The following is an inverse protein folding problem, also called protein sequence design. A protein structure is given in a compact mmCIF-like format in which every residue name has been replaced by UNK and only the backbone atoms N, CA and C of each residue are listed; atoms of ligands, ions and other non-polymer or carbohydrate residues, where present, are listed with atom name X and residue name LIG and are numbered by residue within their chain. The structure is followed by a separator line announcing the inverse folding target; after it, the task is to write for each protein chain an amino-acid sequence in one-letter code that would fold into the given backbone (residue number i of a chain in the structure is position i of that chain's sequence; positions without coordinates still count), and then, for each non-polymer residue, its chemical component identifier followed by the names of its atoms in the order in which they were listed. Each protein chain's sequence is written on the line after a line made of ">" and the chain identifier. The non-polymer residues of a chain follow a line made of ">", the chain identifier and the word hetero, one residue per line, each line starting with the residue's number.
data_IF_708039368306
#
_entry.id   IF_708039368306
#
_cell.length_a   1.000
_cell.length_b   1.000
_cell.length_c   1.000
_cell.angle_alpha   90.00
_cell.angle_beta   90.00
_cell.angle_gamma   90.00
#
_symmetry.space_group_name_H-M   'P 1'
#
loop_
_entity.id
_entity.type
_entity.pdbx_description
1 polymer ?
#
# COMPACT_ATOMS: atom_id res chain seq x y z
N UNK A 1 2.96 -10.43 -8.29
CA UNK A 1 1.85 -9.51 -8.30
C UNK A 1 1.09 -9.58 -7.23
N UNK A 2 0.46 -9.16 -6.31
CA UNK A 2 -0.45 -9.00 -5.12
C UNK A 2 -1.58 -8.15 -5.57
N UNK A 3 -2.97 -8.23 -5.23
CA UNK A 3 -4.10 -7.74 -5.60
C UNK A 3 -4.88 -7.41 -3.96
N UNK A 4 -4.95 -6.18 -4.13
CA UNK A 4 -5.84 -6.04 -2.58
C UNK A 4 -7.00 -5.24 -2.98
N UNK A 5 -8.10 -5.56 -1.84
CA UNK A 5 -9.05 -4.84 -1.77
C UNK A 5 -9.24 -3.73 -0.88
N UNK A 6 -9.25 -1.90 -1.02
CA UNK A 6 -8.84 -1.75 -0.08
C UNK A 6 -10.42 -1.43 0.70
N UNK A 7 -10.52 -1.34 2.15
CA UNK A 7 -11.79 -0.89 2.91
C UNK A 7 -11.87 0.16 3.29
N UNK A 8 -13.02 0.71 3.01
CA UNK A 8 -13.51 2.36 3.85
C UNK A 8 -12.79 3.78 3.36
N UNK A 9 -12.44 3.03 1.60
CA UNK A 9 -11.93 4.19 0.85
C UNK A 9 -12.88 4.44 -0.80
N UNK A 10 -12.03 5.10 -1.27
CA UNK A 10 -12.47 5.34 -2.90
C UNK A 10 -11.69 4.74 -3.89
N UNK A 11 -10.35 3.82 -3.75
CA UNK A 11 -9.96 3.03 -4.38
C UNK A 11 -10.51 1.73 -3.85
N UNK A 12 -10.77 0.92 -5.00
CA UNK A 12 -11.10 -0.04 -5.37
C UNK A 12 -10.58 -1.51 -5.84
N UNK A 13 -9.43 -1.31 -6.07
CA UNK A 13 -8.70 -2.36 -6.03
C UNK A 13 -7.19 -1.69 -6.35
N UNK A 14 -6.08 -2.51 -5.14
CA UNK A 14 -4.42 -2.01 -5.61
C UNK A 14 -3.55 -3.51 -5.87
N UNK A 15 -2.78 -2.91 -6.97
CA UNK A 15 -2.28 -3.75 -7.70
C UNK A 15 -0.69 -3.65 -7.70
N UNK A 16 -0.21 -4.41 -6.64
CA UNK A 16 1.07 -4.75 -6.50
C UNK A 16 1.99 -5.55 -6.82
N UNK A 17 3.37 -5.23 -7.46
CA UNK A 17 4.40 -5.82 -7.95
C UNK A 17 5.36 -5.41 -6.98
N UNK A 18 5.65 -6.62 -6.12
CA UNK A 18 6.73 -6.56 -4.69
C UNK A 18 7.96 -7.81 -5.44
N UNK A 19 9.46 -7.04 -5.01
CA UNK A 19 10.33 -8.23 -5.52
C UNK A 19 11.00 -8.27 -4.29
N UNK A 20 11.65 -9.24 -3.30
CA UNK A 20 12.62 -8.95 -2.54
C UNK A 20 12.29 -7.79 -1.72
N UNK A 21 10.81 -7.76 -1.03
CA UNK A 21 10.77 -6.62 -0.41
C UNK A 21 10.84 -5.31 -1.19
N UNK A 22 10.76 -5.12 -2.00
CA UNK A 22 10.50 -3.65 -2.53
C UNK A 22 9.89 -3.59 -3.81
N UNK A 23 9.14 -2.65 -3.99
CA UNK A 23 8.30 -2.36 -4.78
C UNK A 23 8.56 -1.89 -6.07
N UNK A 24 8.66 -2.56 -7.03
CA UNK A 24 8.16 -2.71 -8.65
C UNK A 24 7.54 -1.77 -9.51
N UNK A 25 6.04 -1.85 -8.59
CA UNK A 25 5.17 -0.97 -9.68
C UNK A 25 3.59 -1.43 -8.57
N UNK A 26 3.42 -0.23 -8.59
CA UNK A 26 1.68 -0.25 -7.74
C UNK A 26 0.61 0.61 -8.55
N UNK A 27 -0.35 -0.16 -9.13
CA UNK A 27 -1.31 0.34 -9.81
C UNK A 27 -3.13 0.37 -9.13
N UNK A 28 -3.40 1.62 -9.42
CA UNK A 28 -5.00 1.47 -8.77
C UNK A 28 -6.03 1.74 -9.36
N UNK A 29 -6.85 1.21 -8.87
CA UNK A 29 -8.39 0.96 -9.85
C UNK A 29 -9.57 1.88 -8.93
N UNK A 30 -9.99 3.13 -9.49
CA UNK A 30 -10.24 4.38 -8.39
C UNK A 30 -9.71 5.16 -7.89
N UNK A 31 -10.37 6.35 -7.42
CA UNK A 31 -9.94 7.16 -6.65
C UNK A 31 -9.66 8.39 -7.03
N UNK A 32 -8.84 9.40 -6.17
CA UNK A 32 -8.03 10.17 -7.00
C UNK A 32 -6.57 10.02 -8.12
N UNK A 33 -7.02 10.23 -9.16
CA UNK A 33 -5.97 9.77 -10.25
C UNK A 33 -4.68 10.00 -10.34
N UNK A 34 -4.88 11.54 -9.90
CA UNK A 34 -3.45 12.08 -10.14
C UNK A 34 -2.64 11.92 -9.11
N UNK A 35 -3.20 11.66 -7.65
CA UNK A 35 -2.79 11.57 -6.30
C UNK A 35 -2.43 10.35 -6.15
N UNK A 36 -3.23 9.54 -6.78
CA UNK A 36 -2.95 7.85 -6.58
C UNK A 36 -1.35 7.27 -7.59
N UNK A 37 -1.80 8.00 -8.91
CA UNK A 37 -0.39 7.79 -9.50
C UNK A 37 0.20 8.47 -9.13
N UNK A 38 0.57 9.55 -8.43
CA UNK A 38 2.24 10.31 -7.80
C UNK A 38 2.49 9.38 -7.10
N UNK A 39 1.82 8.53 -5.76
CA UNK A 39 2.40 7.61 -4.77
C UNK A 39 2.70 6.70 -5.69
N UNK A 40 2.47 6.20 -6.42
CA UNK A 40 2.83 4.75 -7.29
C UNK A 40 4.18 5.57 -7.47
N UNK A 41 4.06 6.38 -8.16
CA UNK A 41 5.49 7.10 -8.66
C UNK A 41 6.99 6.77 -7.40
N UNK A 42 6.07 7.75 -6.73
CA UNK A 42 6.74 8.32 -4.87
C UNK A 42 7.61 6.90 -4.80
N UNK A 43 6.86 5.53 -4.54
CA UNK A 43 7.26 4.50 -4.14
C UNK A 43 8.25 3.42 -4.76
N UNK A 44 7.93 3.56 -5.99
CA UNK A 44 8.58 2.72 -7.01
C UNK A 44 9.99 2.63 -6.48
N UNK A 45 10.67 1.18 -6.39
CA UNK A 45 12.12 1.12 -6.30
C UNK A 45 12.53 1.03 -4.38
N UNK A 46 11.40 1.59 -3.78
CA UNK A 46 11.43 1.79 -2.31
C UNK A 46 11.15 0.21 -1.51
N UNK A 47 11.68 -0.24 -0.50
CA UNK A 47 11.22 -1.00 0.72
C UNK A 47 9.84 -0.39 1.25
N UNK A 48 9.41 -2.11 1.17
CA UNK A 48 8.23 -1.61 2.25
C UNK A 48 8.58 -1.84 3.28
N UNK A 49 9.14 -2.02 4.21
CA UNK A 49 9.86 -1.26 5.45
C UNK A 49 9.72 0.09 5.79
N UNK A 50 10.17 0.61 4.48
CA UNK A 50 10.15 2.14 4.81
C UNK A 50 9.16 2.91 4.70
N UNK A 51 8.21 2.27 3.67
CA UNK A 51 6.95 2.75 3.06
C UNK A 51 5.68 2.90 4.47
N UNK A 52 5.51 1.35 4.59
CA UNK A 52 4.34 1.34 6.02
C UNK A 52 4.99 2.20 7.18
N UNK A 53 5.52 2.67 7.48
CA UNK A 53 5.37 3.93 9.07
C UNK A 53 5.41 5.15 7.98
N UNK A 54 5.74 4.91 6.82
CA UNK A 54 5.39 6.60 6.53
C UNK A 54 4.13 7.31 5.70
N UNK A 55 3.08 5.79 5.89
CA UNK A 55 1.85 5.69 5.21
C UNK A 55 1.02 5.09 6.08
N UNK A 56 1.32 4.49 6.82
CA UNK A 56 0.51 3.90 7.95
C UNK A 56 -1.01 4.92 8.78
N UNK A 57 -1.74 4.97 9.12
CA UNK A 57 -2.86 5.37 9.88
C UNK A 57 -3.10 7.43 9.43
N UNK A 58 -2.84 7.37 7.93
CA UNK A 58 -3.27 8.12 7.30
C UNK A 58 -4.56 9.00 7.23
N UNK A 59 -5.53 9.65 8.07
CA UNK A 59 -6.83 9.91 7.53
C UNK A 59 -7.21 9.99 5.98
N UNK A 60 -8.41 10.31 5.96
CA UNK A 60 -8.85 10.65 4.36
C UNK A 60 -10.37 11.94 4.46
N UNK A 61 -10.11 12.77 4.70
CA UNK A 61 -11.40 13.47 5.30
C UNK A 61 -11.95 13.02 6.83
N UNK A 62 -13.64 13.43 7.03
CA UNK A 62 -13.77 12.53 7.91
C UNK A 62 -13.65 10.74 8.27
N UNK A 63 -13.19 10.19 7.14
CA UNK A 63 -12.85 8.84 7.37
C UNK A 63 -11.46 8.74 8.01
N UNK A 64 -11.52 7.15 8.66
CA UNK A 64 -10.28 7.05 10.18
C UNK A 64 -9.29 6.14 9.10
N UNK A 65 -9.33 6.24 7.38
CA UNK A 65 -8.51 5.54 6.79
C UNK A 65 -8.29 5.97 5.55
N UNK A 66 -7.37 6.21 5.18
CA UNK A 66 -6.90 6.48 3.16
C UNK A 66 -6.37 5.76 2.21
N UNK A 67 -6.27 6.10 1.22
CA UNK A 67 -5.42 4.83 0.48
C UNK A 67 -4.04 4.59 0.42
N UNK A 68 -3.64 5.88 0.95
CA UNK A 68 -1.90 5.48 1.53
C UNK A 68 -1.69 4.51 2.46
N UNK A 69 -3.08 4.82 2.98
CA UNK A 69 -3.07 4.05 4.72
C UNK A 69 -3.53 2.45 4.73
N UNK A 70 -4.19 2.04 3.55
CA UNK A 70 -4.73 0.82 3.05
C UNK A 70 -3.86 0.59 2.01
N UNK A 71 -2.62 0.84 1.09
CA UNK A 71 -1.64 0.50 0.66
C UNK A 71 -0.66 -0.09 1.87
N UNK A 72 -0.62 0.27 2.98
CA UNK A 72 0.31 -0.24 4.09
C UNK A 72 -0.57 -1.82 4.63
N UNK A 73 -1.67 -1.80 4.30
CA UNK A 73 -2.49 -2.90 5.11
C UNK A 73 -2.57 -3.97 3.92
N UNK A 74 -2.28 -3.46 2.64
CA UNK A 74 -2.29 -4.32 1.55
C UNK A 74 -0.55 -5.46 1.30
N UNK A 75 0.42 -4.21 1.96
CA UNK A 75 1.99 -5.03 2.10
C UNK A 75 1.64 -5.72 3.03
N UNK A 76 1.01 -5.45 4.56
CA UNK A 76 1.41 -6.14 5.45
C UNK A 76 -0.02 -7.87 5.31
N UNK A 77 -1.21 -7.62 4.50
CA UNK A 77 -2.13 -9.00 4.18
C UNK A 77 -0.73 -9.80 3.31
N UNK A 78 0.26 -8.85 2.17
CA UNK A 78 1.18 -9.72 1.36
C UNK A 78 2.14 -10.50 2.20
N UNK A 79 2.39 -9.72 3.43
CA UNK A 79 3.39 -10.33 4.35
C UNK A 79 3.24 -11.57 4.62
N UNK A 80 2.34 -11.26 5.58
CA UNK A 80 0.86 -12.32 6.32
C UNK A 80 0.82 -13.97 4.89
N UNK A 81 0.47 -13.15 4.02
CA UNK A 81 0.29 -14.81 3.14
C UNK A 81 1.75 -15.21 2.38
N UNK A 82 2.69 -14.63 2.93
CA UNK A 82 4.10 -15.09 2.67
C UNK A 82 4.57 -16.15 3.70
N UNK A 83 4.06 -16.11 4.93
CA UNK A 83 4.31 -16.17 5.98
C UNK A 83 5.67 -15.62 6.30
N UNK A 84 5.82 -14.43 6.40
CA UNK A 84 6.61 -13.49 6.87
C UNK A 84 6.54 -12.65 7.99
N UNK A 85 7.24 -12.94 9.28
CA UNK A 85 6.18 -12.38 10.35
C UNK A 85 6.66 -11.55 10.63
N UNK A 86 5.67 -10.36 10.33
CA UNK A 86 5.63 -9.07 10.61
C UNK A 86 6.34 -8.53 11.89
N UNK A 87 6.74 -9.24 12.47
CA UNK A 87 7.65 -8.94 14.57
C UNK A 87 9.06 -8.59 13.94
N UNK A 88 9.64 -8.72 12.94
CA UNK A 88 11.06 -8.70 13.01
C UNK A 88 11.48 -7.25 11.60
N UNK A 89 11.89 -6.34 12.71
CA UNK A 89 11.68 -4.78 12.19
C UNK A 89 10.61 -3.46 12.38
N UNK A 90 9.63 -3.72 13.18
CA UNK A 90 9.39 -2.21 13.67
C UNK A 90 10.21 -1.71 15.13
#
# INVERSE_FOLDING_TARGET
>A
MVQYQPKGVCCKMMQMRIKDNIIQDVEFVGGCNGNLSGIGVLIKGMNINDIVPKLSGIPCGARPTSCPDQLTKGIQAYLEAKGVNVAEKV
#
